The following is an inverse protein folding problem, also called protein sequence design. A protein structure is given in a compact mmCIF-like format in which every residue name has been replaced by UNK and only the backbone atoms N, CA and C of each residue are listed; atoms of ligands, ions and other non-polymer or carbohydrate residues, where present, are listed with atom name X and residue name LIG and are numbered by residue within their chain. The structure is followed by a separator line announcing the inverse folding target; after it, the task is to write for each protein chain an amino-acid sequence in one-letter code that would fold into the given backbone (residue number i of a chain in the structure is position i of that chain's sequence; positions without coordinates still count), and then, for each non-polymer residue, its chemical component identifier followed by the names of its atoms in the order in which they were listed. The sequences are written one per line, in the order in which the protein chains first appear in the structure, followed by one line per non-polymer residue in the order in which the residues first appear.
data_IF_759927817864
#
_entry.id   IF_759927817864
#
_cell.length_a   1.000
_cell.length_b   1.000
_cell.length_c   1.000
_cell.angle_alpha   90.00
_cell.angle_beta   90.00
_cell.angle_gamma   90.00
#
_symmetry.space_group_name_H-M   'P 1'
#
loop_
_entity.id
_entity.type
_entity.pdbx_description
1 polymer ?
#
# COMPACT_ATOMS: atom_id res chain seq x y z
N UNK A 1 1.34 -3.02 7.23
CA UNK A 1 0.72 -1.31 7.78
C UNK A 1 -0.44 -1.50 6.46
N UNK A 2 -1.27 -0.37 6.67
CA UNK A 2 -2.60 0.22 5.25
C UNK A 2 -2.59 1.27 5.86
N UNK A 3 -2.49 1.77 4.63
CA UNK A 3 -3.35 3.52 4.46
C UNK A 3 -4.63 3.09 3.73
N UNK A 4 -5.64 3.66 4.17
CA UNK A 4 -6.71 3.58 3.47
C UNK A 4 -7.44 4.62 3.38
N UNK A 5 -7.82 5.32 2.00
CA UNK A 5 -8.21 6.43 1.67
C UNK A 5 -9.82 6.34 1.41
N UNK A 6 -10.80 6.52 2.17
CA UNK A 6 -12.31 6.72 2.17
C UNK A 6 -12.58 7.89 0.69
N UNK A 7 -13.72 7.62 0.23
CA UNK A 7 -14.36 8.25 -0.86
C UNK A 7 -14.63 10.01 -0.53
N UNK A 8 -14.26 10.35 1.11
CA UNK A 8 -14.37 11.68 1.44
C UNK A 8 -13.06 12.03 1.46
N UNK A 9 -12.53 11.26 1.29
CA UNK A 9 -11.00 11.93 1.11
C UNK A 9 -10.13 11.42 2.68
N UNK A 10 -11.03 11.02 3.73
CA UNK A 10 -10.45 10.71 4.91
C UNK A 10 -9.41 9.52 5.05
N UNK A 11 -8.58 9.74 5.72
CA UNK A 11 -7.45 8.63 5.61
C UNK A 11 -7.25 7.60 6.82
N UNK A 12 -6.76 6.37 7.04
CA UNK A 12 -7.19 5.42 8.13
C UNK A 12 -5.61 4.69 7.96
N UNK A 13 -4.97 5.17 8.93
CA UNK A 13 -3.69 4.56 8.69
C UNK A 13 -3.34 2.88 9.87
N UNK A 14 -2.62 2.00 9.68
CA UNK A 14 -3.11 1.17 10.65
C UNK A 14 -1.67 -0.10 10.42
N UNK A 15 -0.79 -0.06 11.45
CA UNK A 15 0.04 -1.02 11.58
C UNK A 15 1.38 -0.72 12.74
N UNK A 16 2.22 -1.32 12.78
CA UNK A 16 3.09 -1.49 14.12
C UNK A 16 4.71 -1.46 13.78
N UNK A 17 5.69 -1.53 14.54
CA UNK A 17 7.12 -1.56 14.42
C UNK A 17 7.13 -2.37 15.39
N UNK A 18 7.76 -3.87 15.10
CA UNK A 18 8.31 -4.32 16.41
C UNK A 18 9.79 -4.27 16.46
N UNK A 19 10.01 -4.00 17.51
CA UNK A 19 12.04 -3.41 17.81
C UNK A 19 11.89 -3.98 19.12
N UNK A 20 12.78 -5.17 19.58
CA UNK A 20 13.21 -5.44 20.57
C UNK A 20 12.37 -6.19 21.67
N UNK A 21 11.14 -6.98 20.68
CA UNK A 21 9.96 -8.10 21.66
C UNK A 21 9.10 -6.72 21.48
N UNK A 22 9.14 -6.04 21.55
CA UNK A 22 8.21 -4.41 21.76
C UNK A 22 7.00 -4.09 20.53
N UNK A 23 5.74 -4.15 20.15
CA UNK A 23 5.26 -3.68 19.31
C UNK A 23 4.91 -2.27 19.77
N UNK A 24 5.41 -1.21 18.48
CA UNK A 24 5.14 -0.01 18.44
C UNK A 24 3.83 0.70 17.46
N UNK A 25 3.10 1.16 17.56
CA UNK A 25 1.77 1.24 16.42
C UNK A 25 2.30 2.41 15.62
N UNK A 26 1.91 1.97 14.56
CA UNK A 26 2.44 3.55 13.65
C UNK A 26 1.27 4.28 13.52
N UNK A 27 1.63 5.70 13.72
CA UNK A 27 0.13 6.94 13.80
C UNK A 27 0.51 7.84 12.54
N UNK A 28 1.23 7.71 11.77
CA UNK A 28 1.67 8.49 10.43
C UNK A 28 2.76 7.87 9.82
N UNK A 29 1.87 7.06 8.52
CA UNK A 29 3.08 7.10 7.39
C UNK A 29 2.34 8.11 5.99
N UNK A 30 3.70 8.12 5.39
CA UNK A 30 3.50 8.59 4.04
C UNK A 30 4.30 7.71 2.89
N UNK A 31 3.08 7.10 1.94
CA UNK A 31 3.64 6.18 0.64
C UNK A 31 4.28 6.76 -0.68
N UNK A 32 5.00 6.52 -0.81
CA UNK A 32 5.65 7.25 -2.42
C UNK A 32 5.91 6.01 -3.26
N UNK A 33 4.91 6.08 -4.26
CA UNK A 33 4.97 4.44 -4.91
C UNK A 33 5.67 4.80 -6.50
N UNK A 34 6.17 3.75 -7.05
CA UNK A 34 7.03 4.14 -8.40
C UNK A 34 6.56 3.26 -9.78
N UNK A 35 5.63 3.16 -9.82
CA UNK A 35 4.51 2.54 -11.06
C UNK A 35 5.50 2.32 -12.19
N UNK A 36 4.94 0.98 -13.11
CA UNK A 36 5.45 0.27 -13.87
C UNK A 36 3.86 -0.08 -14.90
N UNK A 37 4.45 -0.22 -16.50
CA UNK A 37 3.72 -0.70 -17.36
C UNK A 37 2.01 -0.11 -17.48
N UNK A 38 1.44 -0.84 -18.57
CA UNK A 38 0.21 0.03 -18.79
C UNK A 38 -0.99 -0.28 -17.71
N UNK A 39 -0.92 -1.11 -16.83
CA UNK A 39 -1.58 -1.38 -16.23
C UNK A 39 -1.41 -1.17 -14.76
N UNK A 40 -0.73 0.21 -14.47
CA UNK A 40 -0.06 0.93 -13.67
C UNK A 40 0.12 0.20 -12.17
N UNK A 41 1.18 -0.92 -12.41
CA UNK A 41 1.84 -1.68 -11.44
C UNK A 41 2.30 -1.11 -10.54
N UNK A 42 2.64 -1.61 -9.19
CA UNK A 42 3.52 -0.97 -8.45
C UNK A 42 5.30 -1.71 -8.69
N UNK A 43 6.13 -0.87 -8.66
CA UNK A 43 7.29 -1.60 -9.27
C UNK A 43 8.56 -1.19 -7.66
N UNK A 44 8.08 -0.09 -7.26
CA UNK A 44 9.25 -0.04 -6.20
C UNK A 44 8.17 0.79 -5.14
N UNK A 45 8.54 0.98 -3.64
CA UNK A 45 7.84 1.49 -2.62
C UNK A 45 8.52 2.40 -1.41
N UNK A 46 8.41 3.71 -1.57
CA UNK A 46 9.51 4.54 0.04
C UNK A 46 8.16 4.14 0.81
N UNK A 47 8.60 4.27 1.95
CA UNK A 47 7.22 4.56 2.92
C UNK A 47 8.22 5.03 4.31
N UNK A 48 7.53 6.78 4.69
CA UNK A 48 8.34 7.29 5.74
C UNK A 48 6.98 7.39 7.10
N UNK A 49 7.46 6.57 8.14
CA UNK A 49 6.73 6.04 9.20
C UNK A 49 7.15 6.94 10.62
N UNK A 50 5.82 7.12 11.28
CA UNK A 50 6.64 7.81 12.60
C UNK A 50 5.46 6.77 13.53
N UNK A 51 5.63 6.45 14.41
CA UNK A 51 5.12 5.66 15.67
C UNK A 51 4.66 6.38 16.76
N UNK A 52 3.96 5.61 18.05
CA UNK A 52 3.21 6.56 19.05
C UNK A 52 4.51 6.66 19.91
N UNK A 53 5.38 6.01 20.07
CA UNK A 53 6.98 6.43 20.97
C UNK A 53 7.33 7.75 20.20
N UNK A 54 6.98 8.21 18.70
CA UNK A 54 7.75 9.13 18.55
C UNK A 54 8.87 8.92 17.66
N UNK A 55 9.33 7.50 17.59
CA UNK A 55 10.44 6.99 16.31
C UNK A 55 9.71 6.89 15.01
N UNK A 56 10.99 7.25 13.94
CA UNK A 56 10.87 7.69 12.56
C UNK A 56 11.58 6.94 11.70
N UNK A 57 10.80 6.23 10.68
CA UNK A 57 11.88 4.84 10.09
C UNK A 57 11.48 5.51 8.26
N UNK A 58 12.18 5.21 7.62
CA UNK A 58 12.48 5.29 6.31
C UNK A 58 12.46 3.38 5.60
N UNK A 59 11.51 3.10 4.87
CA UNK A 59 11.22 1.96 4.65
C UNK A 59 11.16 1.77 2.98
N UNK A 60 12.11 1.16 2.68
CA UNK A 60 12.50 0.94 0.62
C UNK A 60 11.71 -0.64 0.58
N UNK A 61 10.75 -0.72 -0.43
CA UNK A 61 10.73 -1.74 -1.01
C UNK A 61 10.68 -2.16 -2.71
N UNK A 62 11.20 -3.22 -2.95
CA UNK A 62 11.75 -3.44 -4.11
C UNK A 62 10.64 -4.78 -4.91
N UNK A 63 9.90 -4.36 -5.32
CA UNK A 63 8.73 -5.23 -5.83
C UNK A 63 9.34 -6.52 -6.89
N UNK A 64 9.25 -7.99 -6.37
CA UNK A 64 10.19 -9.19 -6.89
C UNK A 64 9.49 -9.41 -8.35
N UNK A 65 8.27 -9.86 -7.70
CA UNK A 65 7.08 -10.13 -8.44
C UNK A 65 5.78 -9.94 -8.10
N UNK A 66 4.99 -10.05 -9.25
CA UNK A 66 3.50 -9.38 -9.05
C UNK A 66 2.39 -10.27 -9.79
N UNK A 67 1.39 -10.52 -9.11
CA UNK A 67 0.40 -10.96 -9.95
C UNK A 67 -0.66 -9.65 -9.53
N UNK A 68 -0.98 -8.91 -11.49
CA UNK A 68 -2.33 -8.61 -11.56
C UNK A 68 -3.71 -9.07 -10.94
N UNK A 69 -4.69 -8.61 -10.71
CA UNK A 69 -5.85 -9.00 -10.45
C UNK A 69 -7.03 -8.11 -10.49
N UNK A 70 -8.41 -8.42 -10.61
CA UNK A 70 -9.32 -7.58 -10.34
C UNK A 70 -10.73 -7.78 -9.84
N UNK A 71 -11.46 -7.23 -9.12
CA UNK A 71 -12.40 -7.73 -8.72
C UNK A 71 -13.62 -7.16 -9.15
N UNK A 72 -14.81 -7.57 -9.90
CA UNK A 72 -16.03 -6.80 -10.56
C UNK A 72 -17.20 -7.37 -9.89
N UNK A 73 -17.92 -6.39 -9.00
CA UNK A 73 -19.10 -6.22 -8.71
C UNK A 73 -20.04 -5.13 -9.17
N UNK A 74 -21.16 -5.67 -8.95
CA UNK A 74 -22.41 -4.88 -8.94
C UNK A 74 -23.13 -4.10 -7.46
N UNK A 75 -22.95 -2.67 -7.48
CA UNK A 75 -23.44 -1.89 -6.25
C UNK A 75 -25.25 -1.97 -6.50
N UNK A 76 -25.77 -1.79 -5.21
CA UNK A 76 -26.99 -1.79 -4.94
C UNK A 76 -27.77 -0.65 -6.37
N UNK A 77 -27.19 -0.37 -6.65
CA UNK A 77 -27.68 1.31 -7.67
C UNK A 77 -27.54 0.40 -9.19
N UNK A 78 -26.80 -0.64 -9.19
CA UNK A 78 -27.12 -1.42 -10.13
C UNK A 78 -25.66 -1.04 -11.07
N UNK A 79 -24.88 -0.03 -10.94
CA UNK A 79 -23.57 0.11 -11.47
C UNK A 79 -22.59 -0.63 -11.02
N UNK A 80 -21.98 -0.93 -12.27
CA UNK A 80 -20.43 -1.60 -12.06
C UNK A 80 -19.26 -1.09 -11.25
N UNK A 81 -18.47 -1.77 -9.76
CA UNK A 81 -17.57 -1.45 -9.24
C UNK A 81 -16.53 -2.69 -9.88
N UNK A 82 -15.56 -1.87 -9.94
CA UNK A 82 -14.21 -2.33 -10.68
C UNK A 82 -12.68 -2.06 -9.75
N UNK A 83 -12.63 -2.95 -8.76
CA UNK A 83 -11.38 -2.76 -7.99
C UNK A 83 -10.26 -3.68 -8.80
N UNK A 84 -9.08 -2.62 -8.83
CA UNK A 84 -8.01 -3.33 -9.07
C UNK A 84 -7.14 -4.08 -7.87
N UNK A 85 -6.35 -5.36 -8.02
CA UNK A 85 -5.83 -5.48 -6.69
C UNK A 85 -4.54 -5.37 -7.36
N UNK A 86 -3.56 -5.22 -7.21
CA UNK A 86 -1.93 -5.67 -7.74
C UNK A 86 -1.48 -5.86 -6.12
N UNK A 87 -0.77 -7.25 -6.30
CA UNK A 87 -0.19 -8.05 -4.93
C UNK A 87 1.64 -8.25 -5.46
N UNK A 88 1.82 -7.53 -4.68
CA UNK A 88 3.61 -8.32 -4.81
C UNK A 88 4.32 -8.45 -4.19
N UNK A 89 4.95 -9.48 -4.01
CA UNK A 89 5.85 -10.22 -3.31
C UNK A 89 7.24 -9.65 -3.09
N UNK A 90 7.43 -8.84 -2.29
CA UNK A 90 8.58 -7.33 -2.22
C UNK A 90 9.56 -7.82 -0.83
N UNK A 91 10.85 -7.90 -1.65
CA UNK A 91 11.70 -7.04 -0.43
C UNK A 91 11.86 -5.57 0.38
N UNK A 92 11.99 -5.83 1.17
CA UNK A 92 12.29 -4.58 1.90
C UNK A 92 13.47 -4.26 2.69
N UNK A 93 13.61 -2.90 3.14
CA UNK A 93 14.87 -2.38 3.69
C UNK A 93 14.27 -1.51 5.00
N UNK A 94 14.84 -1.45 6.21
CA UNK A 94 14.30 -0.76 7.09
C UNK A 94 15.21 -0.91 7.91
N UNK A 95 16.11 0.16 8.65
CA UNK A 95 17.22 -0.09 9.44
C UNK A 95 18.43 -0.97 9.31
N UNK A 96 18.69 -1.17 8.45
CA UNK A 96 20.05 -1.48 7.80
C UNK A 96 19.50 -3.13 7.60
N UNK A 97 18.03 -3.63 7.82
CA UNK A 97 17.83 -5.04 8.10
C UNK A 97 16.88 -5.30 6.54
N UNK A 98 16.92 -6.33 5.81
CA UNK A 98 16.55 -6.99 4.94
C UNK A 98 15.07 -8.06 5.34
N UNK A 99 13.98 -7.68 5.15
CA UNK A 99 12.87 -8.69 4.97
C UNK A 99 11.92 -8.65 3.69
N UNK A 100 11.28 -10.00 4.06
CA UNK A 100 10.19 -10.39 1.96
C UNK A 100 8.97 -10.66 2.90
N UNK A 101 7.92 -9.71 2.13
CA UNK A 101 6.90 -9.95 2.56
C UNK A 101 5.70 -9.54 1.14
N UNK A 102 4.78 -9.26 1.09
CA UNK A 102 3.77 -8.70 0.73
C UNK A 102 3.77 -6.93 0.67
N UNK A 103 3.17 -6.55 -0.51
CA UNK A 103 3.08 -5.36 -0.92
C UNK A 103 1.44 -5.57 -1.71
N UNK A 104 0.31 -4.56 -0.90
CA UNK A 104 -0.89 -5.02 -1.95
C UNK A 104 -1.40 -3.61 -2.40
N UNK A 105 -2.14 -3.08 -3.31
CA UNK A 105 -2.87 -1.69 -3.81
C UNK A 105 -3.94 -2.46 -4.34
N UNK A 106 -5.09 -2.28 -3.54
CA UNK A 106 -6.34 -1.78 -3.73
C UNK A 106 -7.19 -0.76 -3.95
N UNK A 107 -7.31 -0.67 -5.40
CA UNK A 107 -7.79 0.56 -6.04
C UNK A 107 -9.36 0.47 -7.11
N UNK A 108 -10.10 1.41 -6.62
CA UNK A 108 -10.91 1.60 -7.61
C UNK A 108 -10.67 2.16 -8.84
N UNK A 109 -11.19 1.15 -10.29
CA UNK A 109 -11.21 2.34 -11.14
C UNK A 109 -11.95 3.02 -12.04
N UNK A 110 -11.75 4.41 -12.20
CA UNK A 110 -12.79 5.43 -12.12
C UNK A 110 -12.08 5.91 -13.64
N UNK A 111 -13.13 6.40 -14.63
CA UNK A 111 -12.12 6.73 -15.89
C UNK A 111 -11.34 5.75 -17.22
N UNK A 112 -11.09 4.38 -16.54
CA UNK A 112 -10.52 3.32 -16.56
C UNK A 112 -8.98 3.35 -16.08
N UNK A 113 -8.78 4.59 -15.13
CA UNK A 113 -7.57 4.32 -14.16
C UNK A 113 -7.82 4.10 -12.81
N UNK A 114 -6.58 3.35 -12.15
CA UNK A 114 -6.80 3.09 -10.38
C UNK A 114 -6.42 4.78 -9.64
N UNK A 115 -7.54 4.84 -9.05
CA UNK A 115 -7.67 6.15 -8.19
C UNK A 115 -6.24 6.49 -7.44
N UNK A 116 -6.06 5.64 -6.79
CA UNK A 116 -4.60 5.68 -5.68
C UNK A 116 -3.37 5.87 -7.17
N UNK A 117 -2.99 5.63 -8.31
CA UNK A 117 -1.91 5.89 -9.26
C UNK A 117 -2.46 7.16 -9.29
N UNK A 118 -1.45 8.21 -8.13
CA UNK A 118 -0.93 9.56 -8.70
C UNK A 118 0.48 9.69 -8.84
#
# INVERSE_FOLDING_TARGET
MSVITSRDGSERIGGMILSDGRYDHIRQARVETKWKGEQIVHDAIGVDVVTESGASYHIDGEVMSLIPLRNRRRDSEGRTLMTRISEGMTRWHCGGRTGYGLSEYLDQIVGGRPVGAT
#
